data_IF_549163984185
#
_entry.id   IF_549163984185
#
_cell.length_a   1.000
_cell.length_b   1.000
_cell.length_c   1.000
_cell.angle_alpha   90.00
_cell.angle_beta   90.00
_cell.angle_gamma   90.00
#
_symmetry.space_group_name_H-M   'P 1'
#
loop_
_entity.id
_entity.type
_entity.pdbx_description
1 polymer ?
#
# COMPACT_ATOMS: atom_id res chain seq x y z
N UNK A 1 -18.78 32.03 6.16
CA UNK A 1 -19.14 31.15 6.55
C UNK A 1 -17.92 29.64 6.88
N UNK A 2 -17.84 29.83 8.00
CA UNK A 2 -16.76 28.51 8.66
C UNK A 2 -17.53 27.39 7.94
N UNK A 3 -16.92 26.72 7.16
CA UNK A 3 -17.21 25.11 6.54
C UNK A 3 -17.53 24.13 7.77
N UNK A 4 -18.58 24.06 7.92
CA UNK A 4 -19.03 22.76 8.85
C UNK A 4 -17.90 21.58 9.16
N UNK A 5 -17.28 21.24 10.08
CA UNK A 5 -16.40 20.21 10.27
C UNK A 5 -16.81 18.64 9.35
N UNK A 6 -15.78 18.01 9.00
CA UNK A 6 -16.69 16.90 8.36
C UNK A 6 -16.53 15.99 8.59
N UNK A 7 -17.80 15.13 8.53
CA UNK A 7 -18.05 14.22 9.82
C UNK A 7 -17.60 12.75 10.08
N UNK A 8 -17.18 12.26 11.30
CA UNK A 8 -16.05 11.04 11.62
C UNK A 8 -16.97 10.05 10.76
N UNK A 9 -15.88 9.65 10.21
CA UNK A 9 -16.15 8.50 9.11
C UNK A 9 -15.68 7.45 9.84
N UNK A 10 -17.10 6.41 9.65
CA UNK A 10 -16.48 4.44 10.16
C UNK A 10 -15.76 4.07 9.25
N UNK A 11 -15.48 2.83 10.28
CA UNK A 11 -14.25 2.46 10.05
C UNK A 11 -14.91 1.47 8.64
N UNK A 12 -16.04 0.95 8.85
CA UNK A 12 -16.65 0.40 7.56
C UNK A 12 -16.47 0.88 6.20
N UNK A 13 -16.02 2.10 6.36
CA UNK A 13 -15.80 2.51 4.52
C UNK A 13 -14.48 2.20 4.20
N UNK A 14 -13.34 1.14 4.95
CA UNK A 14 -12.35 0.73 4.16
C UNK A 14 -13.06 -0.53 4.04
N UNK A 15 -12.50 -0.61 2.32
CA UNK A 15 -13.13 -2.33 1.62
C UNK A 15 -11.90 -2.57 1.86
N UNK A 16 -10.90 -2.35 1.80
CA UNK A 16 -9.50 -3.00 1.96
C UNK A 16 -8.07 -2.71 2.43
N UNK A 17 -6.96 -2.39 2.09
CA UNK A 17 -5.56 -1.64 2.43
C UNK A 17 -4.47 -2.59 1.32
N UNK A 18 -3.69 -1.10 0.93
CA UNK A 18 -2.61 -1.81 0.44
C UNK A 18 -1.12 -1.27 1.07
N UNK A 19 -0.48 -2.10 0.88
CA UNK A 19 0.79 -1.59 1.53
C UNK A 19 1.88 -1.24 -0.02
N UNK A 20 2.31 -0.71 0.06
CA UNK A 20 3.79 -0.05 -1.55
C UNK A 20 5.21 -0.40 -0.97
N UNK A 21 5.70 -1.03 -0.85
CA UNK A 21 6.95 -1.05 -0.60
C UNK A 21 8.57 -0.71 -1.63
N UNK A 22 8.60 0.20 -1.55
CA UNK A 22 9.90 0.95 -1.82
C UNK A 22 11.32 0.64 -2.07
N UNK A 23 11.95 0.57 -3.18
CA UNK A 23 13.32 0.50 -2.86
C UNK A 23 14.20 1.41 -3.78
N UNK A 24 15.09 2.09 -3.64
CA UNK A 24 15.80 2.23 -4.43
C UNK A 24 17.78 2.20 -4.04
N UNK A 25 18.14 1.62 -5.62
CA UNK A 25 19.35 0.79 -5.68
C UNK A 25 19.28 -0.20 -5.05
N UNK A 26 20.60 -1.13 -5.72
CA UNK A 26 20.66 -2.57 -5.31
C UNK A 26 20.58 -3.34 -4.15
N UNK A 27 20.80 -2.90 -3.43
CA UNK A 27 21.05 -3.01 -1.82
C UNK A 27 19.38 -2.78 -0.99
N UNK A 28 19.00 -1.85 -1.14
CA UNK A 28 17.49 -2.23 -0.72
C UNK A 28 16.62 -2.88 -2.16
N UNK A 29 16.85 -3.21 -3.20
CA UNK A 29 15.78 -3.71 -4.01
C UNK A 29 16.66 -5.43 -3.54
N UNK A 30 17.23 -5.66 -3.11
CA UNK A 30 17.86 -7.13 -2.34
C UNK A 30 16.50 -7.54 -1.04
N UNK A 31 16.45 -6.55 -0.63
CA UNK A 31 15.88 -6.45 1.04
C UNK A 31 14.09 -6.77 0.72
N UNK A 32 13.90 -5.56 -0.45
CA UNK A 32 12.36 -5.53 -0.69
C UNK A 32 12.35 -7.25 -1.47
N UNK A 33 12.94 -7.93 -2.19
CA UNK A 33 12.69 -8.98 -2.64
C UNK A 33 12.36 -10.37 -1.57
N UNK A 34 13.74 -9.89 -0.27
CA UNK A 34 13.64 -10.78 0.67
C UNK A 34 12.28 -10.65 1.64
N UNK A 35 11.72 -9.62 1.65
CA UNK A 35 10.49 -9.15 2.55
C UNK A 35 9.25 -9.64 1.71
N UNK A 36 9.25 -9.81 0.54
CA UNK A 36 8.63 -10.27 -0.32
C UNK A 36 7.84 -11.55 -0.29
N UNK A 37 8.99 -12.14 0.02
CA UNK A 37 9.43 -13.97 0.01
C UNK A 37 8.55 -14.07 1.43
N UNK A 38 9.47 -13.43 2.06
CA UNK A 38 8.97 -13.88 3.74
C UNK A 38 7.23 -13.56 3.99
N UNK A 39 6.64 -12.24 3.36
CA UNK A 39 5.30 -12.34 3.81
C UNK A 39 4.49 -13.10 2.67
N UNK A 40 4.72 -13.42 1.36
CA UNK A 40 4.05 -14.66 0.85
C UNK A 40 4.13 -15.85 1.43
N UNK A 41 5.41 -16.16 2.25
CA UNK A 41 5.06 -17.63 3.51
C UNK A 41 4.27 -17.52 4.34
N UNK A 42 4.05 -16.09 4.83
CA UNK A 42 3.03 -15.92 6.05
C UNK A 42 1.59 -15.39 5.98
N UNK A 43 1.16 -15.09 5.12
CA UNK A 43 -0.12 -14.24 4.90
C UNK A 43 -0.39 -14.25 3.67
N UNK A 44 -2.27 -14.58 3.81
CA UNK A 44 -2.72 -14.73 2.70
C UNK A 44 -3.01 -13.36 2.21
N UNK A 45 -2.45 -12.69 1.45
CA UNK A 45 -2.46 -11.02 0.69
C UNK A 45 -2.34 -11.34 -1.05
N UNK A 46 -2.84 -10.81 -1.85
CA UNK A 46 -2.35 -10.77 -3.23
C UNK A 46 -1.14 -9.51 -3.50
N UNK A 47 0.23 -10.33 -3.74
CA UNK A 47 1.05 -9.57 -4.55
C UNK A 47 0.77 -9.06 -5.84
N UNK A 48 1.28 -7.71 -5.72
CA UNK A 48 1.44 -7.15 -7.02
C UNK A 48 2.42 -7.74 -7.97
N UNK A 49 2.75 -6.85 -9.23
CA UNK A 49 4.06 -6.79 -10.19
C UNK A 49 4.81 -6.49 -9.34
N UNK A 50 6.17 -6.88 -9.19
CA UNK A 50 7.44 -5.92 -9.72
C UNK A 50 7.93 -4.92 -10.80
N UNK A 51 7.74 -3.59 -9.83
CA UNK A 51 8.07 -2.82 -10.59
C UNK A 51 9.70 -2.05 -10.41
N UNK A 52 10.24 -2.12 -11.68
CA UNK A 52 11.36 -1.85 -11.45
C UNK A 52 11.48 0.29 -11.74
N UNK A 53 10.42 0.57 -11.92
CA UNK A 53 10.69 1.87 -12.57
C UNK A 53 9.03 1.98 -12.29
N UNK A 54 8.71 4.14 -11.60
CA UNK A 54 8.02 4.83 -11.42
C UNK A 54 6.77 4.28 -12.12
N UNK A 55 5.20 3.83 -11.17
CA UNK A 55 4.35 3.27 -12.10
C UNK A 55 2.76 4.52 -11.17
N UNK A 56 1.85 4.59 -12.05
CA UNK A 56 1.02 5.93 -11.58
C UNK A 56 1.69 6.90 -10.66
N UNK A 57 0.93 7.09 -9.47
CA UNK A 57 1.47 7.69 -8.23
C UNK A 57 2.64 7.84 -7.62
N UNK A 58 3.33 6.73 -7.82
CA UNK A 58 4.41 6.19 -6.77
C UNK A 58 5.70 6.72 -7.88
N UNK A 59 6.38 7.81 -7.29
CA UNK A 59 7.65 7.92 -7.85
C UNK A 59 8.74 6.99 -7.75
N UNK A 60 8.82 5.78 -6.94
CA UNK A 60 10.24 5.23 -6.83
C UNK A 60 10.24 3.73 -7.56
N UNK A 61 10.71 2.59 -8.01
CA UNK A 61 10.51 1.20 -7.78
C UNK A 61 9.60 0.39 -6.42
N UNK A 62 8.64 0.10 -6.65
CA UNK A 62 8.22 -0.79 -5.79
C UNK A 62 7.37 -2.35 -6.51
N UNK A 63 6.56 -2.45 -5.14
CA UNK A 63 5.60 -3.98 -5.23
C UNK A 63 4.86 -3.31 -4.70
N UNK A 64 3.42 -3.56 -4.73
CA UNK A 64 2.23 -3.40 -3.77
C UNK A 64 1.45 -4.90 -3.02
N UNK A 65 1.42 -4.62 -2.03
CA UNK A 65 0.80 -5.41 -1.20
C UNK A 65 -0.54 -5.03 -1.17
N UNK A 66 -1.75 -6.20 -1.53
CA UNK A 66 -3.21 -5.47 -1.18
C UNK A 66 -3.51 -7.04 0.18
N UNK A 67 -4.68 -6.78 1.04
CA UNK A 67 -4.96 -7.36 1.86
C UNK A 67 -6.19 -6.56 2.73
N UNK A 68 -7.00 -7.59 3.12
CA UNK A 68 -8.17 -7.99 3.81
C UNK A 68 -8.07 -6.97 5.16
N UNK A 69 -9.09 -6.09 5.61
CA UNK A 69 -8.86 -5.77 6.20
C UNK A 69 -8.91 -6.34 7.62
N UNK A 70 -9.37 -7.40 7.99
CA UNK A 70 -8.96 -8.04 8.98
C UNK A 70 -7.49 -8.72 9.06
N UNK A 71 -6.37 -8.43 8.46
CA UNK A 71 -5.53 -8.59 8.45
C UNK A 71 -4.38 -7.47 8.97
N UNK A 72 -4.83 -6.39 8.34
CA UNK A 72 -3.97 -4.81 9.29
C UNK A 72 -3.26 -5.37 10.60
N UNK A 73 -4.32 -5.94 11.87
CA UNK A 73 -3.81 -5.82 12.88
C UNK A 73 -2.50 -7.13 12.79
N UNK A 74 -2.27 -7.81 11.92
CA UNK A 74 -1.25 -8.51 12.03
C UNK A 74 0.11 -8.41 11.21
N UNK A 75 -0.44 -8.11 9.88
CA UNK A 75 0.50 -8.02 8.90
C UNK A 75 1.09 -6.25 9.04
N UNK A 76 0.92 -5.53 9.17
CA UNK A 76 1.31 -4.22 9.40
C UNK A 76 2.30 -3.85 10.80
N UNK A 77 1.40 -4.47 12.19
CA UNK A 77 2.88 -4.57 13.05
C UNK A 77 4.32 -5.47 12.84
N UNK A 78 3.99 -6.55 12.50
CA UNK A 78 4.82 -7.50 11.32
C UNK A 78 6.30 -6.73 10.69
N UNK A 79 5.45 -5.88 9.60
CA UNK A 79 5.77 -5.00 8.63
C UNK A 79 6.69 -3.89 9.38
N UNK A 80 6.12 -3.44 10.76
CA UNK A 80 6.94 -2.40 11.86
C UNK A 80 7.94 -2.93 11.99
N UNK A 81 7.95 -4.33 12.59
CA UNK A 81 9.70 -4.94 13.04
C UNK A 81 10.80 -5.53 11.83
N UNK A 82 9.52 -5.65 10.53
CA UNK A 82 10.95 -6.16 9.46
C UNK A 82 11.22 -5.71 8.44
N UNK A 83 10.61 -4.36 7.87
CA UNK A 83 10.83 -3.36 7.06
C UNK A 83 12.11 -2.87 6.80
N UNK A 84 13.28 -3.42 7.79
CA UNK A 84 14.67 -2.71 7.42
C UNK A 84 14.51 -1.21 7.32
N UNK A 85 15.51 -1.15 6.06
CA UNK A 85 15.66 0.65 5.64
C UNK A 85 14.54 0.67 4.41
N UNK A 86 13.27 -0.17 4.06
CA UNK A 86 12.75 0.26 3.21
C UNK A 86 11.65 0.77 4.05
N UNK A 87 11.37 2.00 2.72
CA UNK A 87 10.17 2.72 3.29
C UNK A 87 9.08 2.46 2.58
N UNK A 88 7.76 2.33 3.23
CA UNK A 88 6.44 1.31 3.39
C UNK A 88 5.54 2.52 3.10
N UNK A 89 4.49 2.98 2.30
CA UNK A 89 3.12 3.47 2.20
C UNK A 89 2.37 2.43 2.83
N UNK A 90 1.20 2.57 3.14
CA UNK A 90 0.09 1.88 3.73
C UNK A 90 -0.82 2.88 3.83
N UNK A 91 -2.25 2.37 2.79
CA UNK A 91 -3.19 3.28 3.17
C UNK A 91 -4.41 2.50 3.04
N UNK A 92 -5.39 3.05 3.31
CA UNK A 92 -6.70 2.16 2.84
C UNK A 92 -7.06 2.34 1.73
N UNK A 93 -8.21 1.50 1.39
CA UNK A 93 -8.97 1.44 -0.05
C UNK A 93 -10.51 2.30 0.44
N UNK A 94 -10.49 3.33 0.24
CA UNK A 94 -11.83 4.09 0.59
C UNK A 94 -12.76 4.11 -1.07
N UNK A 95 -13.83 5.19 -1.17
CA UNK A 95 -13.80 5.69 -3.00
C UNK A 95 -13.22 6.62 -3.32
N UNK A 96 -12.10 7.10 -2.33
CA UNK A 96 -11.63 8.32 -2.41
C UNK A 96 -9.75 8.15 -2.89
N UNK A 97 -9.38 7.55 -3.69
CA UNK A 97 -7.86 7.09 -4.04
C UNK A 97 -6.55 8.33 -3.93
N UNK A 98 -7.32 9.67 -3.89
CA UNK A 98 -6.20 10.73 -3.98
C UNK A 98 -5.88 11.05 -2.09
N UNK A 99 -6.80 11.23 -1.45
CA UNK A 99 -7.17 11.26 -0.22
C UNK A 99 -6.80 10.38 0.46
N UNK A 100 -7.30 8.93 0.41
CA UNK A 100 -6.30 7.51 0.73
C UNK A 100 -4.84 7.17 0.64
N UNK A 101 -4.31 7.83 0.10
CA UNK A 101 -2.78 7.61 -0.68
C UNK A 101 -2.08 9.01 0.13
N UNK A 102 -2.58 10.02 0.39
CA UNK A 102 -1.81 11.66 0.56
C UNK A 102 -2.16 11.88 2.26
N UNK A 103 -3.47 11.57 2.44
CA UNK A 103 -4.20 12.20 3.59
C UNK A 103 -4.37 11.15 5.00
N UNK A 104 -5.23 10.01 4.39
CA UNK A 104 -5.31 8.65 4.82
C UNK A 104 -4.76 7.83 4.93
N UNK A 105 -2.89 7.68 4.98
CA UNK A 105 -1.88 7.24 4.74
C UNK A 105 -0.83 6.48 6.51
N UNK A 106 -0.60 5.97 6.11
CA UNK A 106 0.44 6.02 6.77
C UNK A 106 1.63 5.54 6.64
N UNK A 107 3.05 5.56 6.93
CA UNK A 107 4.39 5.18 6.38
C UNK A 107 5.10 4.71 7.52
N UNK A 108 6.22 3.25 7.50
CA UNK A 108 6.74 2.66 7.83
C UNK A 108 8.31 3.35 7.16
N UNK A 109 8.92 3.87 7.97
CA UNK A 109 10.80 4.73 7.21
C UNK A 109 10.63 5.89 6.76
N UNK A 110 10.93 6.35 6.08
CA UNK A 110 11.05 7.40 4.96
C UNK A 110 9.57 7.89 4.18
N UNK A 111 9.20 8.72 4.21
CA UNK A 111 8.14 9.16 3.35
C UNK A 111 8.58 9.33 2.07
N UNK A 112 7.59 9.37 1.19
CA UNK A 112 8.68 9.29 -0.35
C UNK A 112 7.27 10.13 -0.84
N UNK A 113 7.91 10.92 -2.03
CA UNK A 113 7.11 11.52 -2.66
C UNK A 113 6.35 11.09 -3.84
N UNK A 114 4.56 11.57 -3.74
CA UNK A 114 4.03 10.66 -4.51
C UNK A 114 2.99 11.77 -5.79
N UNK A 115 3.01 11.29 -6.96
CA UNK A 115 2.43 12.37 -7.84
C UNK A 115 0.80 12.38 -7.48
N UNK A 116 0.02 13.38 -6.77
CA UNK A 116 -1.14 13.64 -6.90
C UNK A 116 -1.34 13.44 -8.21
N UNK A 117 -1.39 14.22 -8.99
CA UNK A 117 -2.41 14.30 -9.91
C UNK A 117 -2.54 12.98 -10.87
N UNK A 118 -1.81 12.00 -10.60
CA UNK A 118 -2.23 10.49 -10.78
C UNK A 118 -3.17 9.86 -10.28
N UNK A 119 -3.51 10.30 -9.51
CA UNK A 119 -4.96 9.49 -8.26
C UNK A 119 -6.23 10.54 -8.78
N UNK A 120 -7.03 9.37 -8.91
CA UNK A 120 -8.46 10.08 -9.26
C UNK A 120 -8.78 10.81 -7.93
N UNK A 121 -9.62 11.74 -7.97
CA UNK A 121 -10.33 11.84 -6.10
C UNK A 121 -11.47 10.93 -6.15
N UNK A 122 -12.05 10.65 -6.68
CA UNK A 122 -13.04 9.58 -6.57
C UNK A 122 -13.13 8.60 -7.53
N UNK A 123 -13.23 7.40 -7.25
CA UNK A 123 -13.86 6.24 -7.99
C UNK A 123 -15.51 6.10 -7.41
N UNK A 124 -15.75 4.97 -8.62
CA UNK A 124 -17.52 4.46 -8.62
C UNK A 124 -17.18 3.13 -7.39
N UNK A 125 -16.10 2.64 -7.18
CA UNK A 125 -16.09 1.98 -5.57
C UNK A 125 -14.98 1.89 -5.40
N UNK A 126 -14.46 1.18 -4.15
CA UNK A 126 -13.51 1.27 -3.41
C UNK A 126 -12.75 -0.23 -3.92
N UNK A 127 -11.63 0.07 -4.16
CA UNK A 127 -10.79 -1.32 -3.98
C UNK A 127 -10.91 -2.26 -3.20
N UNK A 128 -10.92 -3.63 -3.59
CA UNK A 128 -11.52 -4.79 -2.97
C UNK A 128 -9.52 -5.53 -2.66
N UNK A 129 -9.69 -6.17 -1.61
CA UNK A 129 -8.33 -7.13 -2.33
C UNK A 129 -7.47 -7.95 -3.15
N UNK A 130 -8.73 -8.35 -3.66
CA UNK A 130 -8.77 -9.10 -4.15
C UNK A 130 -8.32 -10.85 -4.32
N UNK A 131 -8.29 -11.49 -4.57
CA UNK A 131 -7.98 -13.04 -4.48
C UNK A 131 -6.22 -13.04 -4.19
N UNK A 132 -6.14 -13.82 -3.14
CA UNK A 132 -4.71 -13.68 -2.61
C UNK A 132 -3.90 -14.78 -3.73
N UNK A 133 -2.36 -14.17 -3.96
CA UNK A 133 -1.83 -14.53 -4.71
C UNK A 133 -0.07 -14.70 -4.06
N UNK A 134 0.39 -15.68 -3.88
CA UNK A 134 1.55 -15.78 -3.60
C UNK A 134 2.65 -15.66 -4.08
N UNK A 135 2.70 -15.76 -5.94
CA UNK A 135 3.59 -15.74 -7.26
C UNK A 135 2.41 -15.16 -8.04
N UNK A 136 1.84 -13.88 -8.21
CA UNK A 136 1.25 -12.98 -9.54
C UNK A 136 2.49 -13.47 -10.88
N UNK A 137 1.61 -13.90 -11.51
CA UNK A 137 1.95 -14.49 -12.86
C UNK A 137 2.91 -13.33 -13.50
N UNK A 138 4.31 -13.85 -14.16
CA UNK A 138 4.75 -13.34 -14.86
C UNK A 138 4.37 -13.11 -16.33
N UNK A 139 3.36 -12.11 -16.10
CA UNK A 139 2.90 -11.85 -17.93
C UNK A 139 3.02 -10.52 -18.13
#
# INVERSE_FOLDING_TARGET
MTPMPEPIRPVETIASYHAHVYFDGPEERAEAERLRTAIADRFAVRLGRWHEVPVGPHTLPMYQIAFETALFATLVPWLMLNHRSLSVLIHPNTRFPRRDHLLDSAWLGERRALLAERLPEEAPEADGAGMANTRPGDA
#
